data_IF_923512007328
#
_entry.id   IF_923512007328
#
_cell.length_a   1.000
_cell.length_b   1.000
_cell.length_c   1.000
_cell.angle_alpha   90.00
_cell.angle_beta   90.00
_cell.angle_gamma   90.00
#
_symmetry.space_group_name_H-M   'P 1'
#
loop_
_entity.id
_entity.type
_entity.pdbx_description
1 polymer ?
#
# COMPACT_ATOMS: atom_id res chain seq x y z
N UNK A 1 46.19 -7.01 -26.25
CA UNK A 1 46.56 -8.45 -25.81
C UNK A 1 45.10 -9.32 -24.90
N UNK A 2 45.43 -10.22 -24.70
CA UNK A 2 43.77 -10.91 -24.34
C UNK A 2 43.68 -10.61 -23.11
N UNK A 3 44.74 -10.48 -22.65
CA UNK A 3 44.04 -10.43 -20.67
C UNK A 3 42.81 -9.08 -20.97
N UNK A 4 43.72 -7.89 -21.65
CA UNK A 4 43.18 -6.55 -21.15
C UNK A 4 42.30 -6.76 -21.95
N UNK A 5 41.42 -7.38 -23.14
CA UNK A 5 40.36 -7.47 -23.40
C UNK A 5 39.17 -8.62 -23.01
N UNK A 6 39.61 -9.44 -22.43
CA UNK A 6 39.18 -10.52 -21.14
C UNK A 6 38.51 -9.60 -20.31
N UNK A 7 39.03 -8.71 -19.78
CA UNK A 7 39.33 -7.66 -18.44
C UNK A 7 38.38 -6.49 -18.98
N UNK A 8 38.73 -6.24 -20.12
CA UNK A 8 37.19 -5.06 -20.45
C UNK A 8 35.69 -5.95 -20.84
N UNK A 9 35.73 -6.90 -21.43
CA UNK A 9 34.31 -7.19 -21.86
C UNK A 9 33.98 -8.25 -20.43
N UNK A 10 34.61 -8.64 -19.30
CA UNK A 10 34.26 -8.77 -17.85
C UNK A 10 33.53 -7.23 -17.34
N UNK A 11 34.61 -6.72 -17.32
CA UNK A 11 33.85 -5.57 -16.95
C UNK A 11 32.27 -4.86 -17.02
N UNK A 12 32.27 -4.98 -18.93
CA UNK A 12 31.00 -4.32 -19.81
C UNK A 12 30.23 -5.40 -19.52
N UNK A 13 30.65 -6.72 -18.88
CA UNK A 13 29.71 -7.20 -18.58
C UNK A 13 28.95 -7.39 -17.07
N UNK A 14 29.67 -6.79 -16.46
CA UNK A 14 29.70 -6.70 -15.06
C UNK A 14 28.38 -5.14 -15.47
N UNK A 15 28.60 -4.27 -16.00
CA UNK A 15 28.56 -3.12 -15.80
C UNK A 15 26.88 -3.52 -16.35
N UNK A 16 26.17 -4.01 -17.49
CA UNK A 16 25.28 -4.33 -18.10
C UNK A 16 24.58 -5.07 -17.09
N UNK A 17 24.85 -5.92 -16.31
CA UNK A 17 24.32 -6.97 -15.39
C UNK A 17 23.80 -5.73 -13.82
N UNK A 18 24.82 -5.18 -13.89
CA UNK A 18 24.74 -3.87 -12.83
C UNK A 18 23.76 -3.03 -13.29
N UNK A 19 23.24 -2.74 -14.26
CA UNK A 19 22.20 -1.78 -14.88
C UNK A 19 20.95 -2.28 -14.85
N UNK A 20 20.84 -3.48 -15.71
CA UNK A 20 20.07 -4.68 -15.84
C UNK A 20 19.50 -4.38 -14.37
N UNK A 21 20.35 -4.82 -13.09
CA UNK A 21 19.44 -4.95 -11.78
C UNK A 21 19.08 -3.49 -11.08
N UNK A 22 19.55 -2.43 -11.53
CA UNK A 22 19.14 -1.32 -11.20
C UNK A 22 17.67 -0.66 -12.24
N UNK A 23 17.79 -1.03 -12.82
CA UNK A 23 16.01 -1.23 -13.68
C UNK A 23 15.24 -2.11 -12.96
N UNK A 24 15.42 -2.92 -12.74
CA UNK A 24 14.71 -3.84 -11.81
C UNK A 24 14.25 -3.34 -10.81
N UNK A 25 15.65 -3.10 -9.63
CA UNK A 25 14.74 -2.23 -8.94
C UNK A 25 14.10 -1.36 -8.57
N UNK A 26 14.04 -0.20 -9.53
CA UNK A 26 13.64 0.86 -9.89
C UNK A 26 11.75 0.55 -10.27
N UNK A 27 11.55 -0.36 -11.48
CA UNK A 27 10.56 -1.65 -11.35
C UNK A 27 9.60 -1.66 -10.36
N UNK A 28 10.09 -2.57 -9.36
CA UNK A 28 10.28 -3.02 -7.79
C UNK A 28 9.75 -1.78 -7.58
N UNK A 29 10.30 -0.71 -7.35
CA UNK A 29 9.64 0.59 -6.54
C UNK A 29 8.47 1.43 -7.05
N UNK A 30 8.46 1.05 -8.29
CA UNK A 30 7.21 1.52 -8.82
C UNK A 30 5.80 0.65 -8.28
N UNK A 31 6.59 -0.64 -8.50
CA UNK A 31 4.82 -1.74 -8.27
C UNK A 31 4.73 -1.63 -6.68
N UNK A 32 5.52 -0.97 -6.07
CA UNK A 32 5.47 -1.17 -4.25
C UNK A 32 4.79 0.38 -4.07
N UNK A 33 4.90 1.52 -4.45
CA UNK A 33 4.29 2.42 -4.78
C UNK A 33 3.41 2.46 -5.20
N UNK A 34 2.46 1.45 -6.48
CA UNK A 34 1.39 1.22 -6.40
C UNK A 34 0.59 0.18 -5.60
N UNK A 35 1.24 -0.11 -5.07
CA UNK A 35 0.16 -1.74 -4.44
C UNK A 35 0.24 -0.32 -2.68
N UNK A 36 0.92 0.08 -2.50
CA UNK A 36 1.03 1.06 -1.34
C UNK A 36 -0.39 1.90 -1.57
N UNK A 37 -0.02 2.77 -2.75
CA UNK A 37 -1.05 3.57 -2.97
C UNK A 37 -2.94 2.88 -3.00
N UNK A 38 -2.91 1.46 -3.50
CA UNK A 38 -4.04 0.52 -3.47
C UNK A 38 -4.24 0.26 -2.37
N UNK A 39 -3.18 -0.04 -1.28
CA UNK A 39 -3.66 -0.14 0.30
C UNK A 39 -4.55 0.61 0.98
N UNK A 40 -3.71 2.22 0.50
CA UNK A 40 -4.30 3.43 1.54
C UNK A 40 -5.51 3.38 1.12
N UNK A 41 -5.80 3.45 -0.84
CA UNK A 41 -7.63 3.19 -0.89
C UNK A 41 -8.24 2.60 -0.33
N UNK A 42 -7.83 1.23 -0.42
CA UNK A 42 -8.53 0.40 0.40
C UNK A 42 -8.84 0.35 2.05
N UNK A 43 -8.08 0.97 2.44
CA UNK A 43 -7.87 1.09 3.64
C UNK A 43 -8.95 2.68 3.90
N UNK A 44 -8.50 3.47 3.53
CA UNK A 44 -9.54 4.48 3.47
C UNK A 44 -10.74 4.62 3.27
N UNK A 45 -11.58 3.86 2.09
CA UNK A 45 -12.62 2.99 2.30
C UNK A 45 -13.17 2.34 3.16
N UNK A 46 -12.50 1.49 3.91
CA UNK A 46 -12.65 0.42 5.13
C UNK A 46 -13.12 1.58 6.36
N UNK A 47 -12.64 2.53 6.60
CA UNK A 47 -12.52 3.76 6.95
C UNK A 47 -13.79 4.01 7.29
N UNK A 48 -13.92 4.68 6.21
CA UNK A 48 -15.27 5.08 5.64
C UNK A 48 -16.38 4.53 5.86
N UNK A 49 -16.24 3.74 5.34
CA UNK A 49 -17.12 1.95 5.88
C UNK A 49 -18.13 1.83 7.19
N UNK A 50 -17.16 1.98 8.25
CA UNK A 50 -17.20 2.06 9.62
C UNK A 50 -17.11 3.25 10.01
N UNK A 51 -16.35 4.06 9.63
CA UNK A 51 -17.54 5.36 10.15
C UNK A 51 -18.92 5.43 9.84
N UNK A 52 -19.40 5.21 8.92
CA UNK A 52 -20.64 5.15 8.64
C UNK A 52 -22.02 4.23 9.43
N UNK A 53 -21.25 2.90 9.78
CA UNK A 53 -21.53 1.84 10.93
C UNK A 53 -21.90 2.67 11.49
N UNK A 54 -21.10 3.10 12.34
CA UNK A 54 -21.15 3.88 13.90
C UNK A 54 -21.47 5.01 13.90
N UNK A 55 -22.18 5.35 13.15
CA UNK A 55 -22.64 7.10 12.70
C UNK A 55 -24.22 6.23 12.99
N UNK A 56 -24.41 5.03 11.85
CA UNK A 56 -25.64 4.53 11.85
C UNK A 56 -26.47 3.70 13.42
N UNK A 57 -24.78 3.01 13.92
CA UNK A 57 -25.06 2.32 15.14
C UNK A 57 -25.58 3.58 16.55
N UNK A 58 -24.36 4.36 16.49
CA UNK A 58 -24.74 5.55 17.32
C UNK A 58 -26.10 6.25 17.54
N UNK A 59 -26.89 6.42 16.04
CA UNK A 59 -27.92 6.80 15.92
C UNK A 59 -28.89 5.66 16.60
N UNK A 60 -28.94 4.55 16.18
CA UNK A 60 -29.83 3.27 16.82
C UNK A 60 -29.81 3.27 18.30
N UNK A 61 -28.32 3.32 18.86
CA UNK A 61 -28.22 3.11 20.04
C UNK A 61 -28.65 4.52 20.59
N UNK A 62 -28.69 5.95 20.02
CA UNK A 62 -29.57 6.65 20.35
C UNK A 62 -31.16 6.41 20.89
N UNK A 63 -31.59 6.25 19.53
CA UNK A 63 -33.17 5.71 19.83
C UNK A 63 -33.15 4.70 21.00
N UNK A 64 -32.60 3.54 21.11
CA UNK A 64 -32.74 2.69 22.08
C UNK A 64 -32.71 3.16 23.48
N UNK A 65 -31.62 4.11 24.09
CA UNK A 65 -31.28 5.11 24.54
C UNK A 65 -32.69 5.83 25.21
N UNK A 66 -33.32 6.51 24.09
CA UNK A 66 -34.30 7.50 24.29
C UNK A 66 -35.54 6.63 24.70
N UNK A 67 -35.73 5.32 24.20
CA UNK A 67 -36.92 4.34 24.94
C UNK A 67 -37.10 3.81 25.96
N UNK A 68 -35.55 3.39 26.48
CA UNK A 68 -35.14 2.79 27.23
C UNK A 68 -35.72 4.02 28.67
N UNK A 69 -35.31 4.87 28.53
CA UNK A 69 -34.94 6.31 29.85
C UNK A 69 -36.89 6.45 29.55
N UNK A 70 -37.31 6.77 28.82
CA UNK A 70 -39.03 6.47 28.96
C UNK A 70 -39.83 5.48 29.93
N UNK A 71 -39.13 4.50 29.55
CA UNK A 71 -39.66 2.67 30.42
C UNK A 71 -39.32 3.74 31.60
N UNK A 72 -38.02 4.01 32.54
CA UNK A 72 -37.47 4.45 33.53
C UNK A 72 -38.19 5.24 34.24
N UNK A 73 -38.90 5.81 33.64
CA UNK A 73 -39.79 7.69 33.89
C UNK A 73 -41.12 6.68 33.96
#
# INVERSE_FOLDING_TARGET
>A
ELLVKEAELKSDSMMKDAQEKVIKIHEDIVDLKGIRRHFKEELKRLIESHMKMLEFDKEREGEGSGSLRREEE
#
